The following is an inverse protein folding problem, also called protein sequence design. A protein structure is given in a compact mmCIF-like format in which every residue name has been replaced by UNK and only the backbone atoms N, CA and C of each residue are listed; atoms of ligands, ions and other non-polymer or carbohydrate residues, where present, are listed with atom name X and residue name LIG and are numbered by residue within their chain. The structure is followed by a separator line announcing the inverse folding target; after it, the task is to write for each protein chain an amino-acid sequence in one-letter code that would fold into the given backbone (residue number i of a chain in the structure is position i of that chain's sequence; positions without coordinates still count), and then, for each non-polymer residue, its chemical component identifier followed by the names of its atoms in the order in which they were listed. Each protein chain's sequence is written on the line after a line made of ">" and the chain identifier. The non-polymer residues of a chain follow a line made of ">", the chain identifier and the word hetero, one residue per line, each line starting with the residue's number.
data_IF_361153165568
#
_entry.id   IF_361153165568
#
_cell.length_a   1.000
_cell.length_b   1.000
_cell.length_c   1.000
_cell.angle_alpha   90.00
_cell.angle_beta   90.00
_cell.angle_gamma   90.00
#
_symmetry.space_group_name_H-M   'P 1'
#
loop_
_entity.id
_entity.type
_entity.pdbx_description
1 polymer ?
#
# COMPACT_ATOMS: atom_id res chain seq x y z
N UNK A 1 -10.35 12.65 6.95
CA UNK A 1 -11.34 12.85 5.62
C UNK A 1 -10.05 13.23 4.45
N UNK A 2 -10.23 12.53 2.97
CA UNK A 2 -9.45 12.59 1.99
C UNK A 2 -10.15 13.91 0.82
N UNK A 3 -11.17 14.12 1.25
CA UNK A 3 -12.14 15.35 0.60
C UNK A 3 -13.02 16.10 1.11
N UNK A 4 -13.63 17.27 0.97
CA UNK A 4 -14.58 18.51 1.49
C UNK A 4 -15.39 19.31 0.25
N UNK A 5 -15.67 20.41 0.70
CA UNK A 5 -15.97 21.03 0.13
C UNK A 5 -14.90 21.93 -0.52
N UNK A 6 -15.10 21.65 -2.16
CA UNK A 6 -13.68 22.98 -2.84
C UNK A 6 -12.37 21.70 -2.72
N UNK A 7 -12.56 20.67 -2.26
CA UNK A 7 -11.21 20.13 -2.01
C UNK A 7 -10.88 18.74 -2.51
N UNK A 8 -9.58 17.92 -2.80
CA UNK A 8 -9.33 16.82 -2.03
C UNK A 8 -7.52 16.82 -1.66
N UNK A 9 -8.03 15.74 -0.93
CA UNK A 9 -6.54 15.45 -0.72
C UNK A 9 -5.52 13.81 -1.29
N UNK A 10 -4.38 14.29 -1.86
CA UNK A 10 -3.31 13.62 -2.43
C UNK A 10 -2.20 12.92 -1.66
N UNK A 11 -1.86 11.56 -1.84
CA UNK A 11 -0.69 11.05 -1.41
C UNK A 11 -0.48 11.06 0.21
N UNK A 12 0.28 11.77 0.86
CA UNK A 12 0.88 11.86 2.32
C UNK A 12 -0.39 12.19 3.07
N UNK A 13 -1.06 13.76 2.49
CA UNK A 13 -1.82 14.69 2.43
C UNK A 13 -3.27 13.64 2.92
N UNK A 14 -3.19 12.49 1.98
CA UNK A 14 -4.30 11.93 2.13
C UNK A 14 -4.19 10.46 3.18
N UNK A 15 -3.16 10.63 3.51
CA UNK A 15 -2.84 9.17 4.70
C UNK A 15 -2.83 7.91 3.85
N UNK A 16 -2.09 7.63 2.85
CA UNK A 16 -2.16 6.93 1.68
C UNK A 16 -0.71 6.12 1.96
N UNK A 17 -0.24 5.92 2.85
CA UNK A 17 1.46 5.61 3.34
C UNK A 17 0.83 3.59 2.85
N UNK A 18 1.93 3.32 2.36
CA UNK A 18 2.31 1.93 2.00
C UNK A 18 3.52 1.51 2.76
N UNK A 19 3.53 0.47 3.95
CA UNK A 19 4.59 0.04 4.59
C UNK A 19 5.47 -0.97 4.35
N UNK A 20 5.10 -1.80 3.15
CA UNK A 20 5.82 -3.14 2.92
C UNK A 20 6.84 -2.67 1.69
N UNK A 21 6.23 -1.86 0.94
CA UNK A 21 7.29 -1.59 -0.28
C UNK A 21 7.84 -0.77 -0.47
N UNK A 22 7.54 0.57 0.19
CA UNK A 22 8.36 1.50 0.62
C UNK A 22 7.52 2.94 -0.65
N UNK A 23 6.86 2.14 -1.17
CA UNK A 23 6.66 2.72 -2.93
C UNK A 23 5.77 3.86 -2.55
N UNK A 24 5.58 4.85 -1.98
CA UNK A 24 5.03 6.14 -1.28
C UNK A 24 4.41 6.89 -2.92
N UNK A 25 5.61 7.01 -3.71
CA UNK A 25 5.67 7.81 -4.86
C UNK A 25 4.39 7.27 -5.51
N UNK A 26 4.33 5.77 -6.15
CA UNK A 26 3.33 5.55 -6.43
C UNK A 26 1.83 5.63 -6.08
N UNK A 27 1.55 5.58 -4.73
CA UNK A 27 0.55 5.91 -4.23
C UNK A 27 0.18 7.28 -4.21
N UNK A 28 0.74 8.22 -4.13
CA UNK A 28 0.64 10.07 -4.37
C UNK A 28 0.54 10.33 -5.97
N UNK A 29 1.13 9.23 -6.71
CA UNK A 29 1.01 9.94 -8.31
C UNK A 29 -0.43 9.29 -8.82
N UNK A 30 -0.92 7.48 -8.15
CA UNK A 30 -2.13 6.76 -8.53
C UNK A 30 -3.29 8.06 -7.79
N UNK A 31 -3.26 8.19 -6.52
CA UNK A 31 -4.09 9.55 -5.83
C UNK A 31 -4.50 10.74 -6.73
N UNK A 32 -2.75 11.00 -7.23
CA UNK A 32 -2.90 12.25 -7.99
C UNK A 32 -4.17 12.01 -8.84
N UNK A 33 -4.03 11.39 -9.78
CA UNK A 33 -4.46 10.60 -11.22
C UNK A 33 -5.74 10.61 -10.71
N UNK A 34 -6.49 10.02 -9.60
CA UNK A 34 -7.95 9.10 -8.67
C UNK A 34 -8.42 11.09 -9.08
N UNK A 35 -7.82 11.79 -8.14
CA UNK A 35 -8.49 13.09 -7.94
C UNK A 35 -8.35 14.30 -8.84
N UNK A 36 -7.75 14.47 -9.97
CA UNK A 36 -7.80 14.64 -11.14
C UNK A 36 -8.87 14.52 -11.86
N UNK A 37 -9.10 13.17 -12.39
CA UNK A 37 -10.68 12.57 -12.67
C UNK A 37 -12.47 13.14 -12.44
N UNK A 38 -11.92 13.30 -10.51
CA UNK A 38 -13.31 13.94 -9.94
C UNK A 38 -12.95 14.89 -10.02
N UNK A 39 -11.98 15.95 -10.00
CA UNK A 39 -12.24 17.13 -10.11
C UNK A 39 -12.78 17.78 -11.34
N UNK A 40 -12.05 17.24 -12.30
CA UNK A 40 -12.17 17.30 -13.84
C UNK A 40 -13.83 17.23 -14.27
N UNK A 41 -14.63 15.77 -13.54
CA UNK A 41 -16.22 15.70 -13.53
C UNK A 41 -16.98 16.51 -13.12
N UNK A 42 -16.59 17.32 -11.48
CA UNK A 42 -16.98 18.56 -10.71
C UNK A 42 -16.50 19.66 -11.21
N UNK A 43 -15.70 19.95 -12.28
CA UNK A 43 -15.48 21.44 -12.95
C UNK A 43 -16.84 21.40 -13.83
N UNK A 44 -16.79 20.44 -14.82
CA UNK A 44 -17.73 20.37 -15.90
C UNK A 44 -19.54 20.23 -15.81
N UNK A 45 -19.47 19.83 -14.52
CA UNK A 45 -20.75 20.13 -13.60
C UNK A 45 -20.78 21.59 -12.99
N UNK A 46 -19.82 22.19 -12.46
CA UNK A 46 -20.16 23.14 -11.94
C UNK A 46 -20.30 22.81 -10.30
N UNK A 47 -20.16 21.81 -9.45
CA UNK A 47 -20.49 20.93 -8.51
C UNK A 47 -19.07 21.03 -7.73
N UNK A 48 -18.75 21.78 -6.65
CA UNK A 48 -17.24 21.24 -5.88
C UNK A 48 -18.00 20.70 -4.87
N UNK A 49 -18.93 20.41 -3.89
CA UNK A 49 -19.77 20.09 -2.83
C UNK A 49 -18.94 18.52 -2.63
N UNK A 50 -19.01 18.50 -1.57
CA UNK A 50 -18.20 17.23 -0.61
C UNK A 50 -18.94 15.86 -1.15
N UNK A 51 -20.15 16.22 -0.90
CA UNK A 51 -21.42 14.86 -2.01
C UNK A 51 -20.69 14.43 -3.29
N UNK A 52 -19.99 15.53 -4.28
CA UNK A 52 -20.06 14.99 -5.65
C UNK A 52 -18.55 14.56 -5.65
N UNK A 53 -17.58 15.06 -4.51
CA UNK A 53 -16.06 14.71 -4.45
C UNK A 53 -15.92 13.29 -3.35
N UNK A 54 -17.49 13.23 -2.84
CA UNK A 54 -17.29 11.71 -2.29
C UNK A 54 -16.76 10.75 -3.06
N UNK A 55 -16.94 10.82 -4.74
CA UNK A 55 -16.74 9.68 -5.25
C UNK A 55 -15.27 9.35 -5.59
N UNK A 56 -14.29 10.11 -5.05
CA UNK A 56 -12.98 9.89 -4.50
C UNK A 56 -12.14 9.11 -3.91
N UNK A 57 -13.15 8.81 -2.57
CA UNK A 57 -12.89 8.04 -1.76
C UNK A 57 -12.93 6.72 -1.72
N UNK A 58 -14.45 6.45 -2.86
CA UNK A 58 -14.44 5.53 -3.38
C UNK A 58 -13.92 4.32 -4.58
N UNK A 59 -13.01 5.57 -5.23
CA UNK A 59 -12.15 5.44 -6.21
C UNK A 59 -10.70 4.62 -5.64
N UNK A 60 -10.40 5.56 -4.62
CA UNK A 60 -9.37 5.23 -3.67
C UNK A 60 -9.46 3.92 -2.84
N UNK A 61 -10.47 3.61 -2.24
CA UNK A 61 -10.96 2.50 -1.83
C UNK A 61 -10.92 1.38 -3.24
N UNK A 62 -11.41 1.54 -3.99
CA UNK A 62 -11.35 0.51 -5.03
C UNK A 62 -9.77 0.08 -5.04
N UNK A 63 -8.29 1.64 -5.89
CA UNK A 63 -7.61 1.23 -5.87
C UNK A 63 -6.54 0.70 -5.34
N UNK A 64 -6.69 0.48 -3.91
CA UNK A 64 -5.55 0.62 -2.90
C UNK A 64 -6.27 -0.84 -1.92
N UNK A 65 -7.46 -1.20 -1.87
CA UNK A 65 -8.41 -2.45 -1.43
C UNK A 65 -7.08 -3.35 -0.71
N UNK A 66 -6.57 -4.06 -2.09
CA UNK A 66 -5.50 -5.58 -1.75
C UNK A 66 -4.63 -4.96 -0.84
N UNK A 67 -4.05 -4.00 -1.50
CA UNK A 67 -2.67 -3.31 -0.70
C UNK A 67 -3.33 -3.53 0.57
N UNK A 68 -3.80 -2.34 0.73
CA UNK A 68 -4.24 -2.46 2.23
C UNK A 68 -4.65 -3.94 3.17
N UNK A 69 -5.15 -4.54 2.83
CA UNK A 69 -5.36 -5.67 2.68
C UNK A 69 -4.47 -6.73 3.58
N UNK A 70 -3.23 -6.27 2.65
CA UNK A 70 -2.05 -7.35 2.72
C UNK A 70 -1.02 -6.41 3.78
N UNK A 71 -1.10 -5.10 4.22
CA UNK A 71 -0.25 -4.14 4.60
C UNK A 71 -0.87 -4.77 6.20
N UNK A 72 -2.09 -5.03 6.28
CA UNK A 72 -2.69 -4.94 7.34
C UNK A 72 -2.70 -6.00 8.21
N UNK A 73 -2.76 -7.55 7.37
CA UNK A 73 -2.07 -8.54 7.72
C UNK A 73 -0.80 -8.89 7.99
N UNK A 74 -0.10 -8.26 7.02
CA UNK A 74 1.64 -8.01 7.39
C UNK A 74 2.05 -7.53 8.80
N UNK A 75 1.15 -6.28 8.81
CA UNK A 75 1.11 -5.71 10.42
C UNK A 75 0.90 -6.57 11.42
N UNK A 76 0.16 -6.97 11.57
CA UNK A 76 -1.10 -8.14 12.40
C UNK A 76 0.20 -9.23 12.58
N UNK A 77 0.81 -10.25 11.62
CA UNK A 77 1.89 -11.23 11.76
C UNK A 77 3.06 -10.82 12.35
N UNK A 78 3.66 -9.17 12.13
CA UNK A 78 4.84 -9.02 12.43
C UNK A 78 4.94 -8.05 14.21
N UNK A 79 3.44 -7.41 14.33
CA UNK A 79 2.97 -6.74 15.36
C UNK A 79 2.29 -7.84 16.06
N UNK A 80 2.00 -9.81 15.89
CA UNK A 80 1.55 -10.27 17.07
C UNK A 80 2.91 -11.45 16.79
N UNK A 81 3.60 -11.47 17.47
CA UNK A 81 4.69 -12.66 17.87
C UNK A 81 4.19 -14.09 18.30
N UNK A 82 2.83 -14.01 18.97
CA UNK A 82 1.69 -15.13 19.67
C UNK A 82 1.80 -16.22 18.30
N UNK A 83 1.21 -15.28 16.65
CA UNK A 83 0.75 -16.16 15.94
C UNK A 83 2.14 -16.53 15.04
N UNK A 84 3.14 -16.04 15.13
CA UNK A 84 4.52 -16.71 14.62
C UNK A 84 5.26 -17.35 15.45
N UNK A 85 5.24 -17.60 16.82
CA UNK A 85 5.70 -18.53 17.48
C UNK A 85 5.51 -20.10 17.57
N UNK A 86 4.38 -20.42 17.08
CA UNK A 86 4.07 -21.65 16.53
C UNK A 86 4.82 -22.34 15.27
N UNK A 87 4.90 -21.25 14.47
CA UNK A 87 5.56 -21.66 13.10
C UNK A 87 7.49 -21.42 13.07
N UNK A 88 7.56 -20.12 13.60
CA UNK A 88 9.21 -20.30 14.32
C UNK A 88 9.69 -21.86 15.17
N UNK A 89 9.26 -22.09 16.02
CA UNK A 89 9.17 -22.94 16.84
C UNK A 89 8.99 -24.64 15.95
N UNK A 90 7.95 -24.90 14.99
CA UNK A 90 8.11 -25.66 13.78
C UNK A 90 9.09 -25.68 13.15
N UNK A 91 9.61 -24.16 12.94
CA UNK A 91 10.71 -23.60 11.74
C UNK A 91 12.00 -24.12 12.73
N UNK A 92 12.47 -24.39 14.03
CA UNK A 92 13.14 -24.44 14.77
C UNK A 92 13.36 -26.26 14.85
N UNK A 93 12.43 -27.01 14.41
CA UNK A 93 12.49 -28.28 14.60
C UNK A 93 12.86 -28.79 13.33
N UNK A 94 12.35 -28.03 11.98
CA UNK A 94 12.79 -28.71 10.81
C UNK A 94 13.63 -27.65 10.20
N UNK A 95 14.93 -28.12 10.67
CA UNK A 95 16.29 -27.09 10.05
C UNK A 95 15.97 -26.91 8.12
N UNK A 96 14.57 -25.93 7.70
CA UNK A 96 15.11 -25.49 6.32
C UNK A 96 16.26 -25.53 5.76
N UNK A 97 17.20 -25.72 5.07
CA UNK A 97 18.27 -25.16 4.78
C UNK A 97 17.87 -23.83 4.26
N UNK A 98 17.92 -22.60 4.29
CA UNK A 98 18.17 -21.61 4.01
C UNK A 98 19.55 -21.25 3.65
N UNK A 99 20.50 -21.91 3.53
CA UNK A 99 22.15 -21.43 3.21
C UNK A 99 21.92 -21.59 1.36
N UNK A 100 20.92 -22.88 1.03
CA UNK A 100 20.84 -22.11 -0.59
C UNK A 100 20.53 -21.74 -1.08
N UNK A 101 19.18 -20.55 -0.22
CA UNK A 101 19.08 -19.82 -1.06
C UNK A 101 19.28 -19.13 -0.91
N UNK A 102 19.59 -18.32 0.09
CA UNK A 102 21.04 -17.12 0.59
C UNK A 102 22.35 -17.56 -0.28
N UNK A 103 22.44 -18.46 -0.87
CA UNK A 103 24.01 -18.84 -1.61
C UNK A 103 23.51 -18.25 -3.10
N UNK A 104 22.51 -18.96 -3.20
CA UNK A 104 22.21 -18.50 -5.11
C UNK A 104 21.48 -16.81 -5.27
N UNK A 105 20.97 -16.31 -3.48
CA UNK A 105 20.96 -14.87 -4.04
C UNK A 105 21.71 -14.16 -3.82
N UNK A 106 22.86 -14.37 -3.10
CA UNK A 106 24.56 -13.65 -2.98
C UNK A 106 25.32 -14.00 -3.86
N UNK A 107 25.29 -15.27 -4.60
CA UNK A 107 26.00 -15.61 -5.47
C UNK A 107 26.08 -15.20 -6.99
N UNK A 108 24.61 -14.85 -6.99
CA UNK A 108 24.24 -14.21 -8.25
C UNK A 108 24.72 -12.17 -8.27
N UNK A 109 25.42 -12.13 -7.44
CA UNK A 109 25.87 -11.10 -7.20
C UNK A 109 27.53 -10.94 -7.79
N UNK A 110 28.01 -12.01 -8.35
CA UNK A 110 29.15 -12.10 -8.94
C UNK A 110 29.33 -11.84 -10.37
N UNK A 111 28.93 -10.93 -11.35
CA UNK A 111 28.93 -11.04 -12.72
C UNK A 111 29.18 -9.27 -12.95
N UNK A 112 30.50 -8.90 -12.41
CA UNK A 112 31.26 -8.12 -12.95
C UNK A 112 32.34 -7.87 -12.53
N UNK A 113 33.52 -9.13 -13.46
CA UNK A 113 34.59 -8.50 -13.61
C UNK A 113 34.96 -9.01 -15.18
#
# INVERSE_FOLDING_TARGET
>A
RSYGDGYLLVGDAARVTEPVTGEGVYFALRSGILAAEVMDRAFKRGNGSAEQLAGYSRLCQKAFSFRQRVNRIIGALVYRPFLLAPFLRLSSTTSFPLRPLVDRLCGASGFLE
#
